data_IF_870092797264
#
_entry.id   IF_870092797264
#
_cell.length_a   1.000
_cell.length_b   1.000
_cell.length_c   1.000
_cell.angle_alpha   90.00
_cell.angle_beta   90.00
_cell.angle_gamma   90.00
#
_symmetry.space_group_name_H-M   'P 1'
#
loop_
_entity.id
_entity.type
_entity.pdbx_description
1 polymer ?
#
# COMPACT_ATOMS: atom_id res chain seq x y z
N UNK A 1 10.63 -11.65 0.68
CA UNK A 1 8.89 -10.83 1.32
C UNK A 1 8.64 -9.77 0.21
N UNK A 2 9.61 -8.54 -0.25
CA UNK A 2 9.69 -7.75 -1.09
C UNK A 2 9.51 -8.46 -2.25
N UNK A 3 10.53 -9.15 -3.22
CA UNK A 3 10.16 -9.80 -4.32
C UNK A 3 8.89 -10.85 -4.33
N UNK A 4 8.48 -11.30 -3.15
CA UNK A 4 7.13 -11.78 -3.72
C UNK A 4 5.82 -10.71 -3.96
N UNK A 5 5.89 -9.83 -3.15
CA UNK A 5 5.02 -8.46 -2.99
C UNK A 5 4.71 -8.33 -4.73
N UNK A 6 6.49 -7.55 -4.92
CA UNK A 6 6.37 -7.25 -6.55
C UNK A 6 6.00 -7.77 -7.39
N UNK A 7 6.67 -9.16 -7.49
CA UNK A 7 5.99 -10.54 -8.35
C UNK A 7 4.48 -10.66 -8.23
N UNK A 8 3.63 -10.29 -7.30
CA UNK A 8 2.06 -10.16 -7.80
C UNK A 8 1.30 -9.39 -8.30
N UNK A 9 2.14 -8.17 -7.99
CA UNK A 9 1.73 -6.86 -8.65
C UNK A 9 2.29 -7.02 -10.14
N UNK A 10 3.51 -7.25 -10.19
CA UNK A 10 3.44 -7.71 -11.50
C UNK A 10 2.90 -8.78 -12.62
N UNK A 11 2.91 -9.50 -12.56
CA UNK A 11 1.64 -10.75 -12.72
C UNK A 11 0.09 -10.49 -13.09
N UNK A 12 0.20 -9.46 -12.28
CA UNK A 12 -1.74 -8.47 -12.14
C UNK A 12 -1.57 -7.70 -13.16
N UNK A 13 -0.65 -6.93 -13.50
CA UNK A 13 -0.28 -5.40 -14.44
C UNK A 13 -0.34 -6.17 -16.05
N UNK A 14 0.45 -7.09 -15.79
CA UNK A 14 0.96 -7.86 -17.10
C UNK A 14 -0.61 -8.71 -17.75
N UNK A 15 -0.80 -9.22 -16.98
CA UNK A 15 -2.15 -10.39 -17.51
C UNK A 15 -3.47 -9.41 -17.81
N UNK A 16 -3.69 -7.94 -16.77
CA UNK A 16 -4.46 -6.66 -17.39
C UNK A 16 -4.14 -6.59 -18.14
N UNK A 17 -2.69 -6.44 -19.22
CA UNK A 17 -2.51 -5.57 -20.43
C UNK A 17 -2.32 -6.96 -21.36
N UNK A 18 -2.64 -8.14 -21.28
CA UNK A 18 -2.72 -9.18 -22.11
C UNK A 18 -1.14 -9.72 -22.46
N UNK A 19 -0.15 -9.22 -21.76
CA UNK A 19 0.89 -9.52 -21.86
C UNK A 19 1.25 -10.99 -21.04
N UNK A 20 1.91 -11.90 -21.72
CA UNK A 20 2.76 -13.09 -21.16
C UNK A 20 4.21 -12.99 -20.48
N UNK A 21 4.85 -14.14 -19.96
CA UNK A 21 5.71 -14.08 -19.78
C UNK A 21 7.14 -13.78 -20.89
N UNK A 22 6.54 -14.57 -22.07
CA UNK A 22 7.20 -14.61 -23.67
C UNK A 22 7.36 -13.36 -23.79
N UNK A 23 6.45 -12.16 -23.22
CA UNK A 23 6.49 -10.85 -23.75
C UNK A 23 7.47 -9.84 -22.79
N UNK A 24 7.91 -10.15 -21.95
CA UNK A 24 9.08 -9.85 -21.36
C UNK A 24 9.93 -10.53 -20.67
N UNK A 25 11.01 -9.94 -20.46
CA UNK A 25 12.64 -10.86 -19.54
C UNK A 25 12.17 -10.22 -17.95
N UNK A 26 11.50 -11.36 -17.12
CA UNK A 26 11.22 -11.03 -15.27
C UNK A 26 12.84 -11.46 -15.02
N UNK A 27 13.50 -10.28 -14.31
CA UNK A 27 13.99 -10.85 -13.08
C UNK A 27 13.63 -10.11 -11.73
N UNK A 28 13.61 -11.45 -10.72
CA UNK A 28 13.20 -10.95 -9.44
C UNK A 28 14.18 -10.33 -8.46
N UNK A 29 14.33 -9.42 -7.86
CA UNK A 29 15.13 -8.47 -7.15
C UNK A 29 14.65 -7.84 -6.05
N UNK A 30 15.26 -7.75 -4.78
CA UNK A 30 14.60 -6.92 -3.99
C UNK A 30 14.72 -5.53 -4.37
N UNK A 31 14.08 -4.54 -3.17
CA UNK A 31 14.39 -3.14 -4.10
C UNK A 31 15.60 -2.21 -3.97
N UNK A 32 16.55 -2.71 -2.90
CA UNK A 32 17.68 -2.60 -3.64
C UNK A 32 18.82 -2.88 -4.92
N UNK A 33 18.46 -3.97 -4.88
CA UNK A 33 18.98 -4.56 -6.37
C UNK A 33 18.10 -4.05 -7.52
N UNK A 34 16.77 -4.02 -7.70
CA UNK A 34 16.26 -3.19 -8.59
C UNK A 34 16.56 -2.08 -8.91
N UNK A 35 17.31 -1.17 -7.68
CA UNK A 35 17.36 0.13 -7.91
C UNK A 35 18.19 0.31 -8.51
N UNK A 36 19.77 -0.89 -8.18
CA UNK A 36 20.82 -0.35 -8.87
C UNK A 36 20.92 -0.99 -10.32
N UNK A 37 20.06 -2.51 -10.56
CA UNK A 37 19.64 -2.71 -12.10
C UNK A 37 19.14 -1.72 -12.77
N UNK A 38 18.39 -1.03 -12.53
CA UNK A 38 17.72 0.29 -12.66
C UNK A 38 19.07 1.38 -13.56
N UNK A 39 19.88 1.72 -12.33
CA UNK A 39 20.66 2.76 -12.76
C UNK A 39 22.06 2.43 -13.85
N UNK A 40 22.20 0.91 -13.25
CA UNK A 40 23.00 0.08 -14.57
C UNK A 40 22.54 -0.09 -15.53
N UNK A 41 21.23 0.28 -15.95
CA UNK A 41 20.50 -0.07 -17.23
C UNK A 41 20.48 -1.51 -17.64
N UNK A 42 20.31 -2.44 -16.47
CA UNK A 42 20.19 -3.73 -16.63
C UNK A 42 18.78 -4.62 -16.70
N UNK A 43 17.66 -3.23 -16.20
CA UNK A 43 16.49 -3.76 -16.49
C UNK A 43 15.55 -2.28 -16.71
N UNK A 44 14.59 -2.59 -17.72
CA UNK A 44 13.94 -1.30 -18.31
C UNK A 44 12.97 -0.24 -17.17
N UNK A 45 12.05 -1.29 -16.42
CA UNK A 45 11.32 -1.21 -15.23
C UNK A 45 11.20 -2.25 -14.09
N UNK A 46 10.87 -1.37 -13.06
CA UNK A 46 10.72 -2.37 -11.49
C UNK A 46 9.28 -2.04 -11.02
N UNK A 47 8.83 -3.30 -10.36
CA UNK A 47 7.54 -2.97 -9.49
C UNK A 47 7.99 -2.84 -8.32
N UNK A 48 7.15 -2.05 -7.62
CA UNK A 48 7.25 -1.84 -6.06
C UNK A 48 5.95 -2.03 -5.38
N UNK A 49 5.92 -2.95 -4.15
CA UNK A 49 4.68 -2.86 -3.39
C UNK A 49 5.31 -2.36 -2.26
N UNK A 50 5.14 -1.36 -2.27
CA UNK A 50 5.61 -0.99 -0.63
C UNK A 50 4.79 0.63 -0.43
N UNK A 51 4.72 1.16 0.81
CA UNK A 51 4.24 2.84 1.01
C UNK A 51 5.30 3.96 0.24
N UNK A 52 4.81 4.45 0.35
CA UNK A 52 5.44 5.78 -0.88
C UNK A 52 5.63 6.90 0.62
N UNK A 53 6.39 7.68 0.86
CA UNK A 53 8.02 7.06 0.37
C UNK A 53 8.08 5.79 0.66
N UNK A 54 9.32 5.16 -0.65
CA UNK A 54 10.06 3.99 -0.36
C UNK A 54 11.23 4.56 -0.17
N UNK A 55 12.68 4.10 0.47
CA UNK A 55 14.34 4.67 0.82
C UNK A 55 14.55 4.49 -0.59
N UNK A 56 14.24 3.14 -1.11
CA UNK A 56 14.74 2.93 -2.29
C UNK A 56 14.92 3.66 -3.73
N UNK A 57 13.60 4.06 -3.17
CA UNK A 57 12.96 4.89 -4.95
C UNK A 57 13.37 6.29 -4.72
N UNK A 58 13.47 6.81 -2.94
CA UNK A 58 13.88 8.29 -3.25
C UNK A 58 15.50 8.12 -3.26
N UNK A 59 16.20 7.11 -2.77
CA UNK A 59 17.85 7.17 -3.81
C UNK A 59 18.02 7.25 -4.65
N UNK A 60 17.16 6.58 -5.67
CA UNK A 60 17.04 6.42 -7.16
C UNK A 60 16.81 7.79 -7.46
N UNK A 61 15.83 8.50 -7.12
CA UNK A 61 15.50 10.40 -7.35
C UNK A 61 16.58 10.69 -7.48
N UNK A 62 17.30 10.88 -5.99
CA UNK A 62 18.51 11.56 -5.88
C UNK A 62 19.64 11.93 -6.83
N UNK A 63 19.61 10.13 -7.74
CA UNK A 63 21.09 10.10 -8.19
C UNK A 63 20.55 10.11 -9.66
N UNK A 64 19.24 10.45 -10.52
CA UNK A 64 18.70 9.70 -12.13
C UNK A 64 17.25 10.56 -11.67
N UNK A 65 17.09 11.13 -13.04
CA UNK A 65 15.35 11.19 -12.96
C UNK A 65 14.62 10.08 -13.28
N UNK A 66 13.80 9.79 -12.27
CA UNK A 66 12.90 8.84 -11.66
C UNK A 66 11.38 8.93 -12.89
N UNK A 67 11.01 8.18 -13.14
CA UNK A 67 9.65 8.30 -13.88
C UNK A 67 8.74 7.10 -13.33
N UNK A 68 7.76 7.76 -12.55
CA UNK A 68 6.89 6.64 -11.87
C UNK A 68 5.59 6.50 -12.71
N UNK A 69 5.20 5.28 -13.60
CA UNK A 69 4.20 4.98 -14.59
C UNK A 69 2.92 5.47 -14.07
N UNK A 70 2.01 6.46 -14.64
CA UNK A 70 1.14 6.57 -13.79
C UNK A 70 -0.09 5.24 -14.61
N UNK A 71 -0.80 5.11 -14.02
CA UNK A 71 -1.73 3.92 -14.68
C UNK A 71 -2.99 4.94 -15.46
N UNK A 72 -3.63 4.72 -16.50
CA UNK A 72 -4.69 5.34 -16.93
C UNK A 72 -5.71 4.32 -16.32
N UNK A 73 -7.39 5.42 -16.30
CA UNK A 73 -8.43 5.03 -15.42
C UNK A 73 -8.87 3.95 -15.77
N UNK A 74 -8.98 3.38 -17.02
CA UNK A 74 -9.42 2.40 -17.33
C UNK A 74 -8.95 0.83 -17.19
N UNK A 75 -7.46 0.92 -16.81
CA UNK A 75 -6.53 -0.18 -15.85
C UNK A 75 -6.75 0.14 -14.54
N UNK A 76 -7.21 1.20 -13.90
CA UNK A 76 -7.42 1.50 -12.87
C UNK A 76 -8.53 0.86 -12.24
N UNK A 77 -9.69 1.07 -12.78
CA UNK A 77 -10.87 0.47 -12.72
C UNK A 77 -11.41 -0.81 -13.07
N UNK A 78 -10.56 -1.61 -14.23
CA UNK A 78 -9.84 -2.51 -14.23
C UNK A 78 -9.71 -3.63 -12.80
N UNK A 79 -8.35 -3.61 -12.74
CA UNK A 79 -7.79 -3.50 -11.08
C UNK A 79 -8.76 -3.36 -10.18
N UNK A 80 -9.45 -2.61 -9.45
CA UNK A 80 -10.78 -2.24 -8.90
C UNK A 80 -11.32 -3.35 -8.98
N UNK A 81 -12.14 -3.80 -10.28
CA UNK A 81 -13.06 -4.38 -10.53
C UNK A 81 -12.80 -6.22 -10.26
N UNK A 82 -11.36 -6.55 -10.21
CA UNK A 82 -11.01 -7.55 -10.28
C UNK A 82 -10.93 -7.85 -9.01
N UNK A 83 -10.86 -7.31 -7.61
CA UNK A 83 -10.15 -7.65 -6.48
C UNK A 83 -10.40 -6.25 -5.47
N UNK A 84 -11.80 -6.73 -4.73
CA UNK A 84 -11.76 -5.58 -3.42
C UNK A 84 -10.88 -5.14 -2.68
N UNK A 85 -9.63 -5.85 -2.46
CA UNK A 85 -9.01 -5.43 -1.80
C UNK A 85 -7.84 -3.45 -2.68
N UNK A 86 -8.41 -3.27 -3.92
CA UNK A 86 -7.49 -2.43 -4.48
C UNK A 86 -8.44 -1.34 -4.36
N UNK A 87 -7.33 0.12 -4.15
CA UNK A 87 -8.16 1.67 -4.20
C UNK A 87 -7.14 2.16 -5.20
N UNK A 88 -7.90 3.21 -5.55
CA UNK A 88 -7.16 4.41 -6.49
C UNK A 88 -6.61 4.93 -5.60
N UNK A 89 -5.11 5.13 -5.86
CA UNK A 89 -4.06 6.29 -4.80
C UNK A 89 -3.58 6.88 -5.81
N UNK A 90 -2.80 8.14 -5.25
CA UNK A 90 -2.45 8.79 -6.01
C UNK A 90 -1.31 9.25 -5.12
N UNK A 91 0.02 9.12 -5.87
CA UNK A 91 1.14 9.78 -5.36
C UNK A 91 1.27 10.82 -5.44
N UNK A 92 1.47 11.78 -4.80
CA UNK A 92 1.85 13.38 -5.16
C UNK A 92 3.40 13.38 -5.80
N UNK A 93 3.68 14.12 -6.41
CA UNK A 93 4.91 14.51 -7.30
C UNK A 93 5.86 14.70 -6.61
N UNK A 94 5.50 15.96 -4.92
CA UNK A 94 6.54 16.13 -4.01
C UNK A 94 7.54 14.77 -3.36
N UNK A 95 6.43 13.43 -3.36
CA UNK A 95 7.02 12.60 -2.33
C UNK A 95 8.73 11.92 -3.32
N UNK A 96 8.55 11.80 -4.51
CA UNK A 96 9.71 11.32 -4.95
C UNK A 96 10.60 12.33 -6.04
N UNK A 97 9.62 13.47 -6.09
CA UNK A 97 9.82 14.77 -6.97
C UNK A 97 9.71 14.54 -8.37
N UNK A 98 8.32 14.12 -8.69
CA UNK A 98 8.36 13.56 -9.85
C UNK A 98 8.23 15.38 -10.83
N UNK A 99 7.90 14.91 -11.91
CA UNK A 99 7.28 16.14 -12.63
C UNK A 99 5.52 16.28 -12.40
N UNK A 100 4.94 14.98 -12.42
CA UNK A 100 3.25 15.39 -12.16
C UNK A 100 2.63 14.47 -11.14
N UNK A 101 1.70 14.45 -10.29
CA UNK A 101 0.81 13.43 -9.74
C UNK A 101 0.91 12.01 -10.20
N UNK A 102 0.94 11.32 -9.79
CA UNK A 102 0.77 9.52 -10.48
C UNK A 102 -0.02 8.52 -9.72
N UNK A 103 -1.15 8.37 -10.21
CA UNK A 103 -1.93 7.35 -10.31
C UNK A 103 -1.78 6.17 -10.21
N UNK A 104 -1.75 5.05 -9.60
CA UNK A 104 -1.65 4.10 -9.33
C UNK A 104 -2.65 3.28 -8.39
N UNK A 105 -2.69 1.66 -7.96
CA UNK A 105 -3.51 1.39 -7.09
C UNK A 105 -2.86 0.85 -5.90
N UNK A 106 -3.59 0.81 -5.19
CA UNK A 106 -2.76 0.94 -3.27
C UNK A 106 -3.80 -0.33 -3.07
N UNK A 107 -3.27 -1.43 -2.01
CA UNK A 107 -3.88 -2.25 -0.99
C UNK A 107 -3.84 -1.34 0.87
N UNK A 108 -4.87 -1.53 1.72
CA UNK A 108 -4.72 -1.54 3.04
C UNK A 108 -3.88 -2.34 3.63
N UNK A 109 -2.93 -1.42 4.49
CA UNK A 109 -2.35 -2.36 5.25
C UNK A 109 -2.57 -2.37 7.16
N UNK A 110 -3.45 -3.48 6.99
CA UNK A 110 -4.08 -4.02 8.23
C UNK A 110 -3.80 -4.55 9.09
N UNK A 111 -3.70 -4.20 10.63
CA UNK A 111 -2.98 -5.08 11.90
C UNK A 111 -4.11 -6.35 12.09
N UNK A 112 -3.59 -7.25 11.99
CA UNK A 112 -4.29 -8.15 12.65
C UNK A 112 -4.07 -9.04 14.06
N UNK A 113 -4.95 -9.50 14.56
CA UNK A 113 -5.09 -9.52 15.39
C UNK A 113 -5.85 -11.11 16.29
N UNK A 114 -5.07 -12.03 16.88
CA UNK A 114 -6.01 -13.42 17.35
C UNK A 114 -6.93 -13.14 18.34
N UNK A 115 -7.43 -14.31 18.21
CA UNK A 115 -9.02 -13.99 18.70
C UNK A 115 -9.39 -14.06 20.45
N UNK A 116 -8.27 -14.95 20.85
CA UNK A 116 -7.74 -14.65 22.36
C UNK A 116 -6.89 -13.72 22.87
N UNK A 117 -6.54 -12.80 22.21
CA UNK A 117 -6.43 -11.71 22.46
C UNK A 117 -7.28 -10.66 23.22
N UNK A 118 -6.91 -10.42 24.66
CA UNK A 118 -7.76 -9.44 24.90
C UNK A 118 -8.76 -8.51 24.72
N UNK A 119 -10.38 -8.18 24.94
CA UNK A 119 -10.73 -7.39 24.50
C UNK A 119 -10.41 -5.78 25.17
N UNK A 120 -9.84 -5.79 26.20
CA UNK A 120 -9.08 -4.44 26.79
C UNK A 120 -7.89 -4.13 26.43
N UNK A 121 -6.80 -5.03 26.05
CA UNK A 121 -5.39 -5.10 25.19
C UNK A 121 -5.63 -4.29 23.93
N UNK A 122 -6.49 -5.06 23.31
CA UNK A 122 -6.74 -4.80 21.55
C UNK A 122 -7.66 -3.03 21.89
N UNK A 123 -8.66 -2.62 22.74
CA UNK A 123 -9.19 -1.30 23.28
C UNK A 123 -8.32 -0.45 23.25
N UNK A 124 -7.14 -0.72 23.98
CA UNK A 124 -5.73 0.53 24.51
C UNK A 124 -5.26 0.28 23.92
N UNK A 125 -4.35 -0.80 22.55
CA UNK A 125 -3.94 -0.52 21.61
C UNK A 125 -4.73 0.42 19.89
N UNK A 126 -5.50 -0.08 20.33
CA UNK A 126 -6.28 1.36 19.06
C UNK A 126 -6.59 2.91 19.63
N UNK A 127 -6.90 2.81 20.69
CA UNK A 127 -7.24 4.13 22.19
C UNK A 127 -6.13 4.57 21.76
N UNK A 128 -4.79 3.90 22.22
CA UNK A 128 -3.37 4.21 21.78
C UNK A 128 -3.04 5.27 20.52
N UNK A 129 -3.61 5.22 19.61
CA UNK A 129 -2.62 4.92 18.42
C UNK A 129 -3.79 6.31 17.80
N UNK A 130 -5.17 6.55 17.93
CA UNK A 130 -5.93 7.52 17.82
C UNK A 130 -6.03 8.85 18.74
N UNK A 131 -5.58 8.14 19.99
CA UNK A 131 -5.49 9.31 21.37
C UNK A 131 -4.27 9.78 20.92
N UNK A 132 -3.30 9.40 20.43
CA UNK A 132 -1.50 9.98 20.07
C UNK A 132 -1.63 10.37 18.97
N UNK A 133 -2.16 10.38 17.94
CA UNK A 133 -1.76 10.73 16.30
C UNK A 133 -1.13 11.56 16.22
N UNK A 134 -0.73 12.68 16.89
CA UNK A 134 0.31 13.78 16.61
C UNK A 134 1.72 13.85 16.86
N UNK A 135 1.57 12.46 18.16
CA UNK A 135 3.13 11.85 18.44
C UNK A 135 3.40 10.91 17.52
N UNK A 136 2.52 10.50 16.59
CA UNK A 136 3.42 9.69 15.59
C UNK A 136 4.53 10.25 14.90
N UNK A 137 5.73 10.13 14.64
CA UNK A 137 6.60 10.35 14.30
C UNK A 137 6.79 10.29 12.42
N UNK A 138 6.05 9.45 11.97
CA UNK A 138 6.47 8.99 10.68
C UNK A 138 5.01 9.62 9.50
N UNK A 139 5.95 10.21 8.60
CA UNK A 139 5.01 10.83 7.23
C UNK A 139 3.72 10.17 6.98
N UNK A 140 3.78 8.95 7.08
CA UNK A 140 2.27 8.25 7.27
C UNK A 140 0.97 8.32 7.71
N UNK A 141 1.47 8.68 9.16
CA UNK A 141 0.09 9.06 9.99
C UNK A 141 -1.04 10.07 9.43
N UNK A 142 -0.47 11.35 8.27
CA UNK A 142 -1.62 11.61 7.71
C UNK A 142 -2.79 10.85 6.91
N UNK A 143 -2.55 9.94 6.76
CA UNK A 143 -3.23 8.98 6.36
C UNK A 143 -4.70 7.87 6.93
N UNK A 144 -3.56 8.29 8.52
CA UNK A 144 -4.47 7.49 9.37
C UNK A 144 -5.34 8.27 9.88
N UNK A 145 -6.64 7.81 9.46
CA UNK A 145 -8.15 8.29 10.29
C UNK A 145 -8.73 7.13 10.58
N UNK A 146 -10.11 7.94 11.70
CA UNK A 146 -11.27 6.49 11.80
C UNK A 146 -11.68 6.46 10.91
N UNK A 147 -11.74 7.34 9.75
CA UNK A 147 -12.86 7.07 8.77
C UNK A 147 -11.83 5.80 7.70
N UNK A 148 -10.74 5.69 7.38
CA UNK A 148 -10.06 5.20 6.74
C UNK A 148 -10.12 3.31 8.02
N UNK A 149 -9.74 3.54 8.90
CA UNK A 149 -9.60 2.48 9.73
C UNK A 149 -10.70 1.53 10.10
N UNK A 150 -11.76 2.85 9.59
CA UNK A 150 -13.22 1.28 9.58
C UNK A 150 -13.83 1.43 8.34
N UNK A 151 -12.88 1.81 7.52
CA UNK A 151 -13.51 1.24 6.28
C UNK A 151 -13.28 0.01 5.28
N UNK A 152 -12.42 -1.00 6.03
CA UNK A 152 -12.22 -2.33 6.03
C UNK A 152 -13.45 -3.45 6.26
N UNK A 153 -14.22 -3.42 5.65
CA UNK A 153 -15.08 -5.02 5.25
C UNK A 153 -15.21 -5.85 5.58
N UNK A 154 -14.02 -6.13 4.55
CA UNK A 154 -13.90 -7.72 4.37
C UNK A 154 -13.18 -8.56 5.37
N UNK A 155 -12.45 -7.80 6.43
CA UNK A 155 -11.93 -8.40 7.61
C UNK A 155 -12.97 -8.32 8.92
N UNK A 156 -13.45 -9.08 9.79
CA UNK A 156 -14.19 -8.58 10.80
C UNK A 156 -13.11 -8.17 12.16
N UNK A 157 -13.73 -6.91 12.65
CA UNK A 157 -12.86 -6.20 13.65
C UNK A 157 -13.57 -7.05 15.00
N UNK A 158 -11.97 -6.80 15.78
CA UNK A 158 -11.83 -7.58 17.26
C UNK A 158 -12.52 -7.11 18.32
N UNK A 159 -13.45 -7.42 19.19
CA UNK A 159 -14.67 -6.10 19.85
C UNK A 159 -13.94 -5.17 20.14
N UNK A 160 -12.50 -5.22 20.91
CA UNK A 160 -11.59 -4.25 21.68
C UNK A 160 -11.78 -3.40 20.41
N UNK A 161 -11.74 -3.39 19.23
CA UNK A 161 -11.68 -2.72 17.85
C UNK A 161 -12.66 -1.93 18.05
N UNK A 162 -13.75 -2.81 17.62
CA UNK A 162 -14.97 -1.88 17.78
C UNK A 162 -15.47 -1.44 18.84
N UNK A 163 -15.16 -1.51 19.88
CA UNK A 163 -15.62 -0.94 21.36
C UNK A 163 -15.14 0.76 21.31
N UNK A 164 -13.59 1.00 20.23
CA UNK A 164 -13.64 1.93 20.42
C UNK A 164 -14.04 2.83 19.53
N UNK A 165 -14.10 2.01 18.29
CA UNK A 165 -14.88 3.02 16.99
C UNK A 165 -16.04 3.47 17.89
N UNK A 166 -17.42 2.49 18.19
CA UNK A 166 -18.61 2.68 18.77
C UNK A 166 -18.64 3.80 20.10
N UNK A 167 -17.50 4.15 20.74
CA UNK A 167 -17.39 5.35 21.24
C UNK A 167 -16.94 7.05 20.09
N UNK A 168 -16.21 6.55 18.72
CA UNK A 168 -16.34 7.62 18.66
C UNK A 168 -18.01 7.95 17.41
N UNK A 169 -19.41 7.37 17.67
CA UNK A 169 -20.74 7.10 16.66
C UNK A 169 -19.69 6.12 15.64
N UNK A 170 -19.14 5.35 15.45
CA UNK A 170 -18.60 4.17 14.09
C UNK A 170 -19.50 2.94 14.63
N UNK A 171 -19.99 1.98 13.38
CA UNK A 171 -20.66 0.79 13.86
C UNK A 171 -19.61 0.35 12.45
N UNK A 172 -18.90 -0.85 13.13
CA UNK A 172 -18.16 -1.72 12.59
C UNK A 172 -18.42 -3.06 12.41
N UNK A 173 -18.41 -4.62 11.73
CA UNK A 173 -18.87 -5.44 11.39
C UNK A 173 -17.42 -6.14 12.61
N UNK A 174 -18.23 -7.32 13.69
CA UNK A 174 -17.56 -7.73 14.60
C UNK A 174 -17.19 -9.04 13.82
N UNK A 175 -16.51 -9.97 14.12
CA UNK A 175 -16.34 -11.41 13.99
C UNK A 175 -17.30 -11.86 15.67
N UNK A 176 -18.41 -13.06 14.81
CA UNK A 176 -19.43 -13.56 16.20
C UNK A 176 -18.63 -14.62 17.11
#
# INVERSE_FOLDING_TARGET
>A
RDVERSRGLGDVYKDSNGLTENDIKPEYLNFGDSTDSLKDGKIDAAFVVAGAPTPAVQDLSTGKQVYLVSLDKEHVDSLIASSPYYKEYTISKEVYNTPEDVTTVAVAAVVIARNDVSEAAIYNFVSAIFNNINDIGHAKKAELSLDFASSITNVPYHPGAAKYFAEKDITVNTAA
#
